data_IF_357620397847
#
_entry.id   IF_357620397847
#
_cell.length_a   1.000
_cell.length_b   1.000
_cell.length_c   1.000
_cell.angle_alpha   90.00
_cell.angle_beta   90.00
_cell.angle_gamma   90.00
#
_symmetry.space_group_name_H-M   'P 1'
#
loop_
_entity.id
_entity.type
_entity.pdbx_description
1 polymer ?
#
# COMPACT_ATOMS: atom_id res chain seq x y z
N UNK A 1 39.14 22.41 51.37
CA UNK A 1 38.41 21.10 50.83
C UNK A 1 37.93 21.08 50.10
N UNK A 2 38.06 20.87 49.03
CA UNK A 2 37.61 21.28 47.37
C UNK A 2 36.87 19.71 47.35
N UNK A 3 35.71 19.39 47.33
CA UNK A 3 35.26 18.08 46.49
C UNK A 3 34.40 18.90 45.17
N UNK A 4 35.37 17.92 43.94
CA UNK A 4 35.66 17.86 42.22
C UNK A 4 34.54 17.31 42.22
N UNK A 5 33.15 17.76 41.98
CA UNK A 5 31.92 17.03 41.36
C UNK A 5 32.46 16.69 39.28
N UNK A 6 32.97 14.96 39.39
CA UNK A 6 32.75 14.50 37.70
C UNK A 6 31.75 14.37 37.30
N UNK A 7 31.28 15.08 36.16
CA UNK A 7 29.79 14.87 35.32
C UNK A 7 30.01 13.57 34.98
N UNK A 8 29.48 12.55 34.69
CA UNK A 8 29.65 11.82 33.82
C UNK A 8 28.64 11.71 32.82
N UNK A 9 28.70 12.12 31.54
CA UNK A 9 27.86 11.74 30.37
C UNK A 9 27.67 10.86 29.69
N UNK A 10 26.39 10.11 29.76
CA UNK A 10 26.29 9.10 29.10
C UNK A 10 25.48 9.23 28.12
N UNK A 11 26.73 9.11 26.82
CA UNK A 11 26.45 8.55 25.99
C UNK A 11 25.16 7.80 25.56
N UNK A 12 24.08 8.02 24.94
CA UNK A 12 22.94 7.19 24.73
C UNK A 12 23.60 6.87 23.07
N UNK A 13 23.74 5.94 22.79
CA UNK A 13 23.87 5.16 21.63
C UNK A 13 22.33 5.01 20.90
N UNK A 14 22.10 5.60 20.30
CA UNK A 14 20.82 4.85 19.86
C UNK A 14 21.09 3.71 18.83
N UNK A 15 20.31 2.50 18.50
CA UNK A 15 20.34 1.31 17.73
C UNK A 15 20.44 1.42 16.57
N UNK A 16 21.23 1.73 16.26
CA UNK A 16 21.35 1.56 14.46
C UNK A 16 21.02 0.44 14.24
N UNK A 17 19.46 0.36 13.83
CA UNK A 17 19.18 -0.66 13.13
C UNK A 17 19.68 -1.52 11.47
N UNK A 18 20.56 -2.39 11.65
CA UNK A 18 20.97 -2.41 10.37
C UNK A 18 20.21 -3.84 10.17
N UNK A 19 19.20 -3.90 9.24
CA UNK A 19 18.64 -5.15 8.54
C UNK A 19 19.32 -5.88 8.64
N UNK A 20 19.53 -6.88 8.91
CA UNK A 20 20.30 -7.93 8.22
C UNK A 20 20.08 -8.64 7.01
N UNK A 21 20.65 -8.88 6.31
CA UNK A 21 21.37 -9.12 4.83
C UNK A 21 20.09 -10.22 4.36
N UNK A 22 20.10 -11.46 5.43
CA UNK A 22 18.51 -11.84 5.46
C UNK A 22 17.36 -11.91 5.42
N UNK A 23 17.04 -10.94 5.93
CA UNK A 23 15.77 -10.29 6.32
C UNK A 23 15.29 -9.60 4.63
N UNK A 24 16.46 -8.71 4.12
CA UNK A 24 16.08 -8.10 3.23
C UNK A 24 16.05 -8.87 1.89
N UNK A 25 16.87 -10.14 2.00
CA UNK A 25 16.36 -10.69 0.82
C UNK A 25 15.11 -11.82 1.02
N UNK A 26 14.67 -12.24 2.16
CA UNK A 26 13.32 -12.75 2.67
C UNK A 26 11.88 -11.68 1.98
N UNK A 27 12.10 -10.48 2.07
CA UNK A 27 11.40 -9.75 1.93
C UNK A 27 11.24 -9.36 0.52
N UNK A 28 12.16 -9.58 -0.31
CA UNK A 28 12.24 -9.33 -1.75
C UNK A 28 11.87 -11.34 -2.18
N UNK A 29 12.28 -12.14 -2.08
CA UNK A 29 11.75 -13.18 -1.69
C UNK A 29 9.99 -13.18 -2.01
N UNK A 30 9.46 -12.59 -1.01
CA UNK A 30 8.25 -12.41 -1.03
C UNK A 30 7.65 -11.64 -1.98
N UNK A 31 8.40 -10.50 -2.58
CA UNK A 31 7.65 -9.51 -3.47
C UNK A 31 7.43 -10.58 -4.87
N UNK A 32 8.71 -11.69 -5.13
CA UNK A 32 8.60 -12.31 -6.23
C UNK A 32 7.31 -13.00 -6.31
N UNK A 33 7.70 -13.89 -5.00
CA UNK A 33 6.35 -15.15 -4.73
C UNK A 33 4.89 -14.01 -4.73
N UNK A 34 4.89 -12.95 -4.47
CA UNK A 34 3.32 -12.12 -4.81
C UNK A 34 2.81 -12.29 -5.99
N UNK A 35 3.83 -12.14 -7.33
CA UNK A 35 3.69 -11.73 -8.53
C UNK A 35 4.07 -12.74 -9.45
N UNK A 36 3.61 -13.90 -9.60
CA UNK A 36 4.09 -15.02 -9.98
C UNK A 36 4.02 -15.38 -11.63
N UNK A 37 2.89 -14.39 -11.95
CA UNK A 37 2.58 -14.46 -13.41
C UNK A 37 3.88 -13.01 -14.17
N UNK A 38 4.27 -12.48 -13.67
CA UNK A 38 5.05 -11.35 -13.85
C UNK A 38 6.82 -11.37 -13.31
N UNK A 39 6.65 -12.03 -12.41
CA UNK A 39 8.42 -12.47 -11.76
C UNK A 39 8.48 -13.94 -11.72
N UNK A 40 9.63 -14.46 -12.21
CA UNK A 40 10.25 -15.19 -12.29
C UNK A 40 11.31 -15.68 -11.15
N UNK A 41 12.42 -15.10 -10.18
CA UNK A 41 13.10 -15.23 -9.71
C UNK A 41 13.82 -13.82 -8.95
N UNK A 42 13.67 -14.13 -7.52
CA UNK A 42 15.12 -13.05 -7.18
C UNK A 42 16.61 -13.73 -7.66
N UNK A 43 17.48 -12.88 -8.14
CA UNK A 43 18.91 -12.98 -8.58
C UNK A 43 19.92 -12.77 -8.35
N UNK A 44 20.41 -12.57 -6.99
CA UNK A 44 21.17 -11.59 -5.97
C UNK A 44 20.27 -10.59 -6.04
N UNK A 45 20.59 -9.56 -6.14
CA UNK A 45 20.29 -8.37 -5.71
C UNK A 45 19.10 -7.42 -7.09
N UNK A 46 18.60 -8.47 -7.98
CA UNK A 46 17.94 -7.92 -9.32
C UNK A 46 16.95 -9.11 -9.06
N UNK A 47 15.69 -8.98 -9.33
CA UNK A 47 14.24 -9.06 -9.48
C UNK A 47 14.36 -9.50 -11.43
N UNK A 48 14.50 -10.44 -11.66
CA UNK A 48 14.28 -10.96 -12.66
C UNK A 48 12.94 -11.37 -12.99
N UNK A 49 12.40 -10.96 -14.04
CA UNK A 49 10.66 -11.01 -15.20
C UNK A 49 10.63 -11.86 -15.44
N UNK A 50 9.26 -12.70 -16.18
CA UNK A 50 8.73 -13.99 -16.51
C UNK A 50 9.44 -13.23 -18.38
N UNK A 51 9.55 -12.11 -18.81
CA UNK A 51 10.14 -11.59 -20.50
C UNK A 51 11.62 -11.43 -20.38
N UNK A 52 12.51 -12.16 -19.19
CA UNK A 52 13.54 -12.12 -19.22
C UNK A 52 14.12 -10.34 -18.34
N UNK A 53 13.65 -9.21 -18.35
CA UNK A 53 14.37 -8.25 -18.35
C UNK A 53 14.49 -8.30 -16.65
N UNK A 54 15.57 -7.40 -16.54
CA UNK A 54 16.02 -7.21 -14.93
C UNK A 54 15.97 -6.13 -14.40
N UNK A 55 15.80 -6.52 -13.00
CA UNK A 55 14.78 -5.16 -12.56
C UNK A 55 15.95 -5.12 -11.00
N UNK A 56 17.35 -3.86 -10.99
CA UNK A 56 17.37 -3.99 -9.68
C UNK A 56 16.93 -3.37 -8.15
N UNK A 57 17.21 -3.93 -7.21
CA UNK A 57 16.16 -4.24 -5.98
C UNK A 57 16.76 -3.35 -5.17
N UNK A 58 17.79 -2.29 -5.42
CA UNK A 58 18.49 -1.61 -4.80
C UNK A 58 19.04 -1.99 -3.05
N UNK A 59 19.22 -3.12 -3.13
CA UNK A 59 19.74 -3.76 -1.91
C UNK A 59 21.10 -3.19 -1.91
N UNK A 60 21.29 -2.93 -0.45
CA UNK A 60 22.87 -2.45 -0.18
C UNK A 60 22.79 -1.11 -0.08
N UNK A 61 21.64 -0.35 -0.69
CA UNK A 61 21.91 0.89 -0.36
C UNK A 61 21.56 1.12 1.14
N UNK A 62 22.10 2.80 1.60
CA UNK A 62 22.09 2.99 3.04
C UNK A 62 20.44 3.93 3.37
N UNK A 63 19.80 3.28 3.95
CA UNK A 63 18.39 4.02 4.49
C UNK A 63 18.18 5.51 4.19
N UNK A 64 17.19 6.37 2.97
CA UNK A 64 17.28 7.75 3.08
C UNK A 64 16.08 7.90 3.76
N UNK A 65 15.42 9.07 3.80
CA UNK A 65 14.69 9.84 4.36
C UNK A 65 13.36 9.74 3.79
N UNK A 66 12.23 9.41 4.27
CA UNK A 66 11.15 9.11 3.98
C UNK A 66 10.40 9.54 3.14
N UNK A 67 10.72 11.08 3.17
CA UNK A 67 10.51 11.86 1.70
C UNK A 67 11.05 11.50 0.65
N UNK A 68 12.21 10.74 0.78
CA UNK A 68 12.88 10.88 -0.57
C UNK A 68 12.48 9.73 -1.23
N UNK A 69 12.31 8.53 -0.53
CA UNK A 69 12.18 7.34 -0.66
C UNK A 69 10.32 7.11 -1.12
N UNK A 70 9.44 8.20 -0.71
CA UNK A 70 8.26 8.72 -1.11
C UNK A 70 8.20 8.62 -2.23
N UNK A 71 8.95 9.28 -3.04
CA UNK A 71 9.26 9.73 -4.76
C UNK A 71 10.35 9.25 -5.31
N UNK A 72 11.42 8.69 -4.76
CA UNK A 72 11.76 7.90 -5.84
C UNK A 72 12.54 6.37 -4.54
N UNK A 73 11.29 5.52 -4.85
CA UNK A 73 11.58 3.92 -4.21
C UNK A 73 12.08 2.72 -5.16
N UNK A 74 13.14 2.33 -4.25
CA UNK A 74 13.42 1.10 -4.88
C UNK A 74 12.84 -0.19 -4.51
N UNK A 75 13.17 -1.10 -5.15
CA UNK A 75 12.48 -2.15 -4.27
C UNK A 75 12.16 -2.55 -2.87
N UNK A 76 13.50 -2.33 -2.22
CA UNK A 76 13.96 -2.81 -1.43
C UNK A 76 12.88 -1.91 -0.29
N UNK A 77 13.17 -0.76 -0.84
CA UNK A 77 12.57 0.41 -0.08
C UNK A 77 10.99 0.10 0.17
N UNK A 78 10.34 -0.25 -1.29
CA UNK A 78 9.07 -0.79 -1.33
C UNK A 78 8.37 -1.47 -0.59
N UNK A 79 9.51 -2.72 0.08
CA UNK A 79 9.44 -3.59 1.26
C UNK A 79 9.51 -3.36 2.41
N UNK A 80 10.10 -2.19 2.73
CA UNK A 80 11.09 -1.99 4.05
C UNK A 80 9.38 -1.86 5.15
N UNK A 81 8.51 -1.25 4.83
CA UNK A 81 7.31 -1.12 6.28
C UNK A 81 6.36 -2.46 5.82
N UNK A 82 6.19 -3.46 7.06
CA UNK A 82 5.69 -4.44 7.03
C UNK A 82 3.92 -3.97 7.08
N UNK A 83 3.24 -4.29 6.52
CA UNK A 83 1.84 -4.39 6.87
C UNK A 83 1.36 -5.09 8.02
N UNK A 84 0.80 -4.27 8.79
CA UNK A 84 0.08 -4.79 10.55
C UNK A 84 -1.04 -5.82 10.27
N UNK A 85 -0.69 -6.93 10.17
CA UNK A 85 -1.90 -8.35 10.09
C UNK A 85 -3.03 -7.42 11.19
N UNK A 86 -4.49 -7.95 10.99
CA UNK A 86 -5.63 -7.49 11.85
C UNK A 86 -6.05 -5.93 12.00
N UNK A 87 -6.56 -5.86 13.27
CA UNK A 87 -7.31 -4.77 13.33
C UNK A 87 -6.36 -4.08 14.03
N UNK A 88 -6.44 -2.72 13.63
CA UNK A 88 -5.69 -1.63 14.45
C UNK A 88 -5.27 -1.76 15.70
N UNK A 89 -4.12 -1.74 16.09
CA UNK A 89 -3.69 -1.41 17.99
C UNK A 89 -3.64 -0.48 18.32
N UNK A 90 -3.85 0.78 17.29
CA UNK A 90 -3.53 2.26 17.66
C UNK A 90 -3.40 3.03 16.56
N UNK A 91 -2.99 4.46 16.49
CA UNK A 91 -2.30 5.00 15.40
C UNK A 91 -1.45 4.75 15.42
N UNK A 92 -0.80 5.02 13.85
CA UNK A 92 0.17 4.37 13.01
C UNK A 92 1.08 5.26 13.90
N UNK A 93 2.55 4.70 13.81
CA UNK A 93 3.49 5.49 14.19
C UNK A 93 3.93 6.50 13.07
N UNK A 94 4.75 7.86 13.07
CA UNK A 94 5.19 8.69 12.41
C UNK A 94 5.85 8.25 11.16
N UNK A 95 5.12 8.16 9.97
CA UNK A 95 6.15 8.04 8.92
C UNK A 95 5.86 6.63 8.33
N UNK A 96 5.08 5.57 9.31
CA UNK A 96 4.54 4.22 8.71
C UNK A 96 3.48 4.20 8.37
N UNK A 97 3.56 4.02 7.09
CA UNK A 97 3.16 4.30 5.69
C UNK A 97 2.73 2.68 5.10
N UNK A 98 2.52 1.87 5.17
CA UNK A 98 3.04 0.09 4.58
C UNK A 98 2.48 1.01 3.13
N UNK A 99 3.02 0.13 1.77
CA UNK A 99 2.42 0.77 0.39
C UNK A 99 2.59 2.53 -0.15
N UNK A 100 2.64 3.46 0.41
CA UNK A 100 2.63 4.78 0.07
C UNK A 100 4.50 4.58 -0.86
N UNK A 101 5.67 4.25 -0.20
CA UNK A 101 7.06 3.46 -0.50
C UNK A 101 6.64 2.66 -1.82
N UNK A 102 6.81 3.40 -2.75
CA UNK A 102 6.54 2.10 -3.94
C UNK A 102 7.43 2.44 -5.59
N UNK A 103 7.98 1.35 -6.09
CA UNK A 103 8.57 1.90 -7.19
C UNK A 103 7.47 2.21 -8.50
N UNK A 104 7.42 3.23 -8.73
CA UNK A 104 6.94 3.28 -9.95
C UNK A 104 7.34 2.65 -11.45
N UNK A 105 8.54 2.57 -11.78
CA UNK A 105 8.83 1.74 -12.52
C UNK A 105 8.83 -0.06 -12.45
N UNK A 106 8.34 -0.86 -11.24
CA UNK A 106 7.77 -2.12 -10.99
C UNK A 106 6.56 -1.68 -11.33
N UNK A 107 5.52 -0.91 -10.78
CA UNK A 107 3.98 -0.84 -11.02
C UNK A 107 3.95 -0.68 -12.38
N UNK A 108 4.22 0.49 -13.14
CA UNK A 108 4.25 0.68 -14.34
C UNK A 108 3.88 -0.28 -15.68
N UNK A 109 5.63 -1.19 -15.50
CA UNK A 109 6.19 -2.10 -15.68
C UNK A 109 5.07 -3.42 -15.90
N UNK A 110 4.42 -3.49 -14.79
CA UNK A 110 3.33 -4.50 -14.39
C UNK A 110 2.07 -4.06 -15.17
N UNK A 111 1.60 -3.01 -14.97
CA UNK A 111 0.06 -2.74 -14.95
C UNK A 111 0.14 -1.98 -16.28
N UNK A 112 1.18 -1.20 -17.16
CA UNK A 112 1.54 0.15 -18.00
C UNK A 112 0.94 1.22 -17.63
N UNK A 113 1.41 1.79 -18.18
CA UNK A 113 1.30 4.00 -17.87
C UNK A 113 0.06 3.97 -18.69
N UNK A 114 -0.88 4.26 -18.00
CA UNK A 114 -1.88 5.00 -18.53
C UNK A 114 -2.19 6.22 -18.95
N UNK A 115 -0.92 7.45 -18.69
CA UNK A 115 -0.38 8.31 -20.05
C UNK A 115 -0.02 8.12 -21.25
N UNK A 116 0.21 6.93 -21.14
CA UNK A 116 1.06 6.32 -22.90
C UNK A 116 -0.13 5.72 -23.55
N UNK A 117 -1.45 5.60 -22.78
CA UNK A 117 -2.57 4.75 -23.36
C UNK A 117 -2.47 3.07 -23.07
N UNK A 118 -3.42 2.15 -23.49
CA UNK A 118 -3.30 1.29 -23.43
C UNK A 118 -3.30 0.06 -22.01
N UNK A 119 -3.30 1.04 -21.02
CA UNK A 119 -3.33 0.62 -19.14
C UNK A 119 -5.00 0.14 -19.46
N UNK A 120 -5.83 1.01 -20.30
CA UNK A 120 -7.54 0.54 -20.68
C UNK A 120 -7.93 -0.89 -21.14
N UNK A 121 -6.85 -1.33 -21.95
CA UNK A 121 -7.46 -2.78 -22.54
C UNK A 121 -7.02 -3.67 -21.68
N UNK A 122 -6.50 -3.81 -20.22
CA UNK A 122 -6.34 -4.22 -19.54
C UNK A 122 -7.22 -4.48 -18.29
N UNK A 123 -8.37 -3.34 -18.76
CA UNK A 123 -9.34 -3.40 -17.46
C UNK A 123 -10.83 -4.20 -18.26
N UNK A 124 -11.44 -4.58 -16.77
CA UNK A 124 -12.56 -4.82 -17.35
C UNK A 124 -13.80 -4.26 -16.27
N UNK A 125 -15.15 -4.30 -16.96
CA UNK A 125 -15.97 -3.83 -15.81
C UNK A 125 -16.23 -4.57 -14.86
N UNK A 126 -16.26 -4.37 -13.53
CA UNK A 126 -16.69 -5.38 -12.39
C UNK A 126 -18.03 -4.37 -11.83
N UNK A 127 -19.18 -4.85 -11.36
CA UNK A 127 -20.35 -3.93 -10.72
C UNK A 127 -20.00 -4.09 -9.28
N UNK A 128 -19.74 -3.19 -9.34
CA UNK A 128 -19.64 -2.59 -7.27
C UNK A 128 -20.66 -2.54 -6.70
N UNK A 129 -21.10 -3.37 -5.80
CA UNK A 129 -22.38 -3.62 -4.72
C UNK A 129 -23.70 -4.04 -5.47
N UNK A 130 -23.76 -4.65 -6.47
CA UNK A 130 -24.86 -5.30 -7.41
C UNK A 130 -26.25 -4.94 -6.39
N UNK A 131 -26.18 -5.86 -5.23
CA UNK A 131 -27.66 -5.96 -4.59
C UNK A 131 -28.30 -4.59 -3.94
N UNK A 132 -27.12 -3.60 -3.51
CA UNK A 132 -27.44 -2.64 -2.39
C UNK A 132 -27.59 -1.59 -3.53
N UNK A 133 -26.19 -1.46 -4.07
CA UNK A 133 -26.66 0.31 -5.35
C UNK A 133 -25.44 -0.14 -6.20
N UNK A 134 -25.84 -0.55 -7.47
CA UNK A 134 -25.08 -1.09 -8.37
C UNK A 134 -24.71 -0.15 -8.89
N UNK A 135 -23.00 -0.62 -9.16
CA UNK A 135 -21.64 0.83 -10.03
C UNK A 135 -20.77 0.16 -10.58
N UNK A 136 -21.34 0.26 -11.84
CA UNK A 136 -19.51 -0.36 -12.94
C UNK A 136 -18.39 0.51 -12.52
N UNK A 137 -17.34 -0.36 -12.43
CA UNK A 137 -16.55 0.23 -12.00
C UNK A 137 -15.01 -0.71 -12.84
N UNK A 138 -14.11 -0.08 -13.69
CA UNK A 138 -13.26 -0.76 -14.55
C UNK A 138 -12.36 -0.80 -13.55
N UNK A 139 -11.69 -2.47 -13.80
CA UNK A 139 -10.49 -2.76 -12.46
C UNK A 139 -9.64 -3.77 -13.15
N UNK A 140 -8.33 -3.44 -13.42
CA UNK A 140 -7.41 -4.12 -14.05
C UNK A 140 -7.33 -5.59 -14.16
N UNK A 141 -7.15 -6.26 -15.37
CA UNK A 141 -7.16 -8.10 -14.84
C UNK A 141 -5.93 -8.69 -14.74
N UNK A 142 -4.79 -7.96 -15.05
CA UNK A 142 -3.50 -7.94 -14.19
C UNK A 142 -3.52 -8.21 -12.60
N UNK A 143 -2.69 -9.95 -12.29
CA UNK A 143 -2.38 -10.39 -10.93
C UNK A 143 -4.04 -11.03 -10.59
N UNK A 144 -5.46 -10.95 -11.22
CA UNK A 144 -6.31 -11.31 -10.43
C UNK A 144 -7.53 -10.21 -9.97
N UNK A 145 -6.78 -8.78 -9.85
CA UNK A 145 -7.33 -8.18 -9.32
C UNK A 145 -8.56 -7.79 -9.43
N UNK A 146 -9.57 -7.72 -11.06
CA UNK A 146 -10.74 -7.90 -10.99
C UNK A 146 -11.47 -9.01 -10.43
N UNK A 147 -11.09 -10.12 -10.55
CA UNK A 147 -11.15 -11.29 -10.10
C UNK A 147 -11.76 -11.15 -8.34
N UNK A 148 -10.29 -10.95 -7.64
CA UNK A 148 -9.85 -10.59 -6.15
C UNK A 148 -11.27 -9.38 -5.37
N UNK A 149 -11.61 -8.37 -6.28
CA UNK A 149 -12.50 -7.50 -5.90
C UNK A 149 -13.89 -8.04 -6.13
N UNK A 150 -14.51 -8.69 -7.14
CA UNK A 150 -15.77 -9.72 -7.18
C UNK A 150 -15.73 -10.49 -5.90
N UNK A 151 -14.56 -11.30 -5.53
CA UNK A 151 -15.12 -12.20 -3.67
C UNK A 151 -14.93 -10.69 -2.99
N UNK A 152 -14.12 -10.09 -2.87
CA UNK A 152 -14.59 -9.06 -1.49
C UNK A 152 -16.16 -8.36 -2.07
N UNK A 153 -16.51 -8.09 -2.65
CA UNK A 153 -18.33 -7.57 -3.32
C UNK A 153 -18.86 -8.64 -2.78
N UNK A 154 -18.86 -10.09 -3.02
CA UNK A 154 -19.61 -10.84 -2.48
C UNK A 154 -20.02 -11.23 -1.43
N UNK A 155 -18.65 -11.16 -0.20
CA UNK A 155 -18.85 -11.02 1.19
C UNK A 155 -19.61 -9.86 1.68
N UNK A 156 -18.91 -8.72 1.42
CA UNK A 156 -19.17 -7.15 1.83
C UNK A 156 -21.17 -6.98 1.12
N UNK A 157 -21.69 -7.60 0.88
CA UNK A 157 -23.02 -8.03 0.51
C UNK A 157 -23.73 -8.80 1.69
N UNK A 158 -22.58 -9.59 2.11
CA UNK A 158 -23.23 -10.69 3.36
C UNK A 158 -22.99 -9.93 4.51
N UNK A 159 -22.55 -8.60 4.41
CA UNK A 159 -22.25 -7.27 5.62
C UNK A 159 -23.87 -6.92 6.21
N UNK A 160 -23.98 -7.04 7.57
CA UNK A 160 -24.88 -6.16 7.60
C UNK A 160 -25.09 -4.66 7.07
N UNK A 161 -26.89 -4.18 6.78
CA UNK A 161 -26.79 -2.96 6.36
C UNK A 161 -26.19 -1.78 6.86
N UNK A 162 -26.09 -1.51 7.96
CA UNK A 162 -25.56 -0.38 9.07
C UNK A 162 -24.05 -0.14 8.40
N UNK A 163 -23.25 -1.88 7.81
CA UNK A 163 -21.90 -1.56 7.37
C UNK A 163 -21.87 -1.30 5.92
N UNK A 164 -22.84 -1.41 4.92
CA UNK A 164 -22.95 -0.94 3.70
C UNK A 164 -23.00 0.55 3.51
N UNK A 165 -23.56 1.14 4.14
CA UNK A 165 -23.35 2.78 4.08
C UNK A 165 -22.05 3.27 3.89
N UNK A 166 -21.01 2.82 4.42
CA UNK A 166 -19.79 3.28 4.12
C UNK A 166 -18.96 2.77 3.02
N UNK A 167 -19.64 1.84 1.84
CA UNK A 167 -19.33 1.15 0.47
C UNK A 167 -20.05 1.82 -0.39
N UNK A 168 -21.07 2.43 -0.19
CA UNK A 168 -21.92 3.08 -1.21
C UNK A 168 -22.09 4.59 -1.01
N UNK A 169 -22.02 5.59 -2.00
CA UNK A 169 -21.35 5.19 -3.28
C UNK A 169 -19.66 5.06 -3.37
N UNK A 170 -19.21 4.04 -3.95
CA UNK A 170 -17.85 4.04 -4.41
C UNK A 170 -16.97 5.20 -5.05
N UNK A 171 -16.13 5.77 -4.75
CA UNK A 171 -15.62 6.79 -5.48
C UNK A 171 -14.67 6.51 -6.51
N UNK A 172 -14.58 5.31 -6.94
CA UNK A 172 -14.11 4.37 -7.98
C UNK A 172 -12.90 3.65 -7.76
N UNK A 173 -12.29 3.07 -8.90
CA UNK A 173 -11.05 2.32 -9.46
C UNK A 173 -10.29 3.13 -9.74
N UNK A 174 -10.38 3.70 -11.41
CA UNK A 174 -9.65 4.20 -12.64
C UNK A 174 -9.90 5.29 -12.21
N UNK A 175 -8.38 6.13 -12.00
CA UNK A 175 -8.09 7.26 -12.38
C UNK A 175 -6.40 7.67 -12.85
N UNK A 176 -6.74 8.05 -14.01
CA UNK A 176 -5.38 8.38 -14.64
C UNK A 176 -4.74 9.98 -13.64
N UNK A 177 -4.13 9.62 -12.76
CA UNK A 177 -3.68 11.18 -12.02
C UNK A 177 -2.36 10.33 -11.36
N UNK A 178 -2.07 11.54 -10.99
CA UNK A 178 -0.38 11.42 -9.76
C UNK A 178 -1.12 11.58 -8.57
N UNK A 179 -0.34 11.37 -6.93
CA UNK A 179 -0.75 12.06 -6.02
C UNK A 179 -0.13 13.05 -5.68
N UNK A 180 -1.08 13.90 -5.30
CA UNK A 180 -0.12 15.63 -5.20
C UNK A 180 1.10 15.90 -4.13
N UNK A 181 1.68 14.88 -3.37
CA UNK A 181 2.43 14.93 -2.47
C UNK A 181 3.59 14.57 -2.79
N UNK A 182 3.43 13.46 -3.76
CA UNK A 182 4.63 12.31 -4.29
C UNK A 182 5.42 12.98 -5.89
N UNK A 183 4.01 13.37 -6.55
CA UNK A 183 4.22 13.19 -7.96
C UNK A 183 4.02 12.28 -8.48
N UNK A 184 3.84 10.63 -8.12
CA UNK A 184 4.11 9.41 -8.75
C UNK A 184 2.47 9.06 -9.04
N UNK A 185 2.46 8.27 -9.69
CA UNK A 185 1.10 7.43 -10.26
C UNK A 185 0.24 6.84 -9.38
N UNK A 186 -0.36 7.23 -9.16
CA UNK A 186 -1.73 6.94 -8.01
C UNK A 186 -1.70 5.24 -8.41
N UNK A 187 -1.99 4.35 -7.48
CA UNK A 187 -2.58 2.76 -7.41
C UNK A 187 -3.77 2.99 -8.56
N UNK A 188 -4.91 4.03 -7.88
CA UNK A 188 -6.11 4.31 -9.27
C UNK A 188 -5.21 4.44 -10.79
N UNK A 189 -4.15 4.59 -10.93
CA UNK A 189 -3.71 4.55 -12.55
C UNK A 189 -3.54 3.22 -12.90
N UNK A 190 -3.52 2.58 -11.99
CA UNK A 190 -3.22 1.17 -12.38
C UNK A 190 -4.53 0.30 -12.58
N UNK A 191 -6.10 1.08 -12.18
CA UNK A 191 -7.11 0.12 -11.64
C UNK A 191 -6.68 -1.04 -10.51
N UNK A 192 -5.99 -0.92 -9.76
CA UNK A 192 -5.52 -1.78 -8.35
C UNK A 192 -5.90 -1.31 -7.86
N UNK A 193 -6.58 -0.21 -7.32
CA UNK A 193 -7.14 0.37 -6.36
C UNK A 193 -8.93 0.55 -6.55
N UNK A 194 -9.27 0.72 -4.94
CA UNK A 194 -10.84 1.65 -4.66
C UNK A 194 -10.90 2.28 -3.39
N UNK A 195 -11.53 3.43 -3.95
CA UNK A 195 -11.98 4.27 -3.05
C UNK A 195 -13.47 3.90 -2.55
N UNK A 196 -14.22 3.66 -1.32
CA UNK A 196 -15.01 3.49 -0.88
C UNK A 196 -15.46 4.60 -0.57
N UNK A 197 -16.80 4.96 0.44
CA UNK A 197 -17.71 6.40 0.11
C UNK A 197 -16.69 7.15 1.27
N UNK A 198 -16.64 8.15 0.45
CA UNK A 198 -15.33 9.68 1.11
C UNK A 198 -16.32 10.23 2.05
N UNK A 199 -17.83 10.38 1.63
CA UNK A 199 -18.49 10.94 3.27
C UNK A 199 -18.70 10.21 4.25
N UNK A 200 -18.16 8.78 4.43
CA UNK A 200 -17.71 8.38 5.75
C UNK A 200 -16.50 7.93 5.67
N UNK A 201 -16.14 8.30 4.94
CA UNK A 201 -14.18 8.52 5.35
C UNK A 201 -13.52 9.39 5.85
N UNK A 202 -11.84 9.47 6.65
CA UNK A 202 -11.64 10.24 6.24
C UNK A 202 -9.85 10.76 5.98
N UNK A 203 -9.84 11.24 5.94
CA UNK A 203 -8.48 11.33 5.15
C UNK A 203 -7.22 12.48 6.11
N UNK A 204 -5.87 12.20 5.60
CA UNK A 204 -5.07 12.33 6.68
C UNK A 204 -4.96 14.35 6.15
N UNK A 205 -4.91 14.95 5.47
CA UNK A 205 -4.91 16.50 4.54
C UNK A 205 -6.07 17.30 4.96
N UNK A 206 -6.95 16.48 5.45
CA UNK A 206 -8.52 17.21 5.45
C UNK A 206 -8.09 17.60 7.37
N UNK A 207 -7.41 16.84 7.64
CA UNK A 207 -7.61 17.06 9.42
C UNK A 207 -5.95 17.27 9.92
N UNK A 208 -5.12 17.90 9.09
CA UNK A 208 -4.04 18.36 9.02
C UNK A 208 -3.74 19.73 9.50
N UNK A 209 -3.46 19.56 10.97
CA UNK A 209 -2.69 20.77 11.56
C UNK A 209 -1.47 20.84 11.77
N UNK A 210 -0.93 22.28 12.26
CA UNK A 210 0.60 22.76 12.03
C UNK A 210 1.85 21.89 12.75
N UNK A 211 2.22 21.13 12.24
CA UNK A 211 3.17 19.97 12.25
C UNK A 211 2.79 18.62 12.74
N UNK A 212 1.52 18.25 12.85
CA UNK A 212 0.94 17.11 13.50
C UNK A 212 -0.10 16.15 12.83
N UNK A 213 -0.50 15.00 12.48
CA UNK A 213 -1.73 14.80 11.66
C UNK A 213 -2.59 13.65 12.98
N UNK A 214 -3.13 14.68 13.41
CA UNK A 214 -4.41 13.74 14.47
C UNK A 214 -5.04 12.78 13.72
N UNK A 215 -4.66 11.11 14.22
CA UNK A 215 -5.34 10.22 13.41
C UNK A 215 -6.91 9.79 13.68
N UNK A 216 -7.35 10.10 12.33
CA UNK A 216 -9.49 9.82 12.24
C UNK A 216 -9.51 8.44 11.68
N UNK A 217 -10.49 7.77 11.83
CA UNK A 217 -11.05 6.12 11.14
C UNK A 217 -12.67 6.36 11.85
N UNK A 218 -13.29 6.27 11.01
CA UNK A 218 -14.46 5.90 11.12
C UNK A 218 -15.40 4.38 10.44
N UNK A 219 -13.97 3.91 9.84
CA UNK A 219 -14.34 2.87 8.76
C UNK A 219 -14.41 1.72 9.77
N UNK A 220 -15.40 1.02 9.87
CA UNK A 220 -15.17 -0.42 10.81
C UNK A 220 -14.33 -1.11 10.23
N UNK A 221 -13.48 -1.57 10.84
CA UNK A 221 -12.56 -2.70 10.67
C UNK A 221 -12.93 -4.41 9.72
N UNK A 222 -14.24 -4.70 10.17
CA UNK A 222 -14.94 -5.78 9.73
C UNK A 222 -14.96 -5.56 8.21
N UNK A 223 -15.07 -4.06 6.95
CA UNK A 223 -15.02 -3.69 6.08
C UNK A 223 -13.70 -4.50 5.65
N UNK A 224 -12.49 -3.53 6.07
CA UNK A 224 -11.00 -4.08 5.83
C UNK A 224 -10.40 -5.24 6.13
N UNK A 225 -11.42 -5.73 6.86
CA UNK A 225 -10.80 -7.59 7.28
C UNK A 225 -11.36 -7.72 5.80
N UNK A 226 -12.43 -8.21 5.44
CA UNK A 226 -12.86 -8.33 3.67
C UNK A 226 -12.04 -8.16 2.80
N UNK A 227 -11.20 -6.93 2.62
CA UNK A 227 -10.42 -6.61 1.98
C UNK A 227 -9.00 -7.20 1.82
N UNK A 228 -8.32 -7.24 2.82
CA UNK A 228 -7.45 -7.97 3.56
C UNK A 228 -7.07 -9.50 3.56
N UNK A 229 -8.31 -10.44 2.89
CA UNK A 229 -8.02 -11.65 3.06
C UNK A 229 -8.01 -11.76 1.47
N UNK A 230 -8.25 -10.55 0.89
CA UNK A 230 -8.20 -10.79 -0.99
C UNK A 230 -6.97 -10.06 -1.10
N UNK A 231 -6.01 -9.56 -0.07
CA UNK A 231 -5.02 -8.80 -0.16
C UNK A 231 -4.89 -8.05 -0.81
N UNK A 232 -5.71 -6.72 -0.44
CA UNK A 232 -5.97 -5.34 -0.40
C UNK A 232 -5.53 -5.08 1.12
N UNK A 233 -4.30 -3.75 0.53
CA UNK A 233 -3.81 -3.27 2.22
C UNK A 233 -5.06 -2.30 2.05
N UNK A 234 -5.52 -1.78 3.16
CA UNK A 234 -5.84 -0.48 3.56
C UNK A 234 -5.46 0.80 3.99
N UNK A 235 -5.81 1.90 3.84
CA UNK A 235 -4.84 3.19 3.93
C UNK A 235 -5.02 3.61 5.13
N UNK A 236 -6.52 3.30 6.27
CA UNK A 236 -6.76 3.55 7.18
C UNK A 236 -5.45 3.24 8.45
N UNK A 237 -4.32 2.14 7.71
CA UNK A 237 -3.83 1.49 8.46
C UNK A 237 -2.42 2.52 8.61
N UNK A 238 -2.67 3.48 7.74
CA UNK A 238 -1.11 4.24 7.57
C UNK A 238 -1.02 5.77 8.44
N UNK A 239 -0.18 6.51 8.80
CA UNK A 239 0.29 7.38 9.08
C UNK A 239 -0.46 8.71 8.76
N UNK A 240 0.12 8.80 7.19
CA UNK A 240 -1.00 9.74 6.55
C UNK A 240 -2.06 8.82 5.69
N UNK A 241 -2.89 8.58 7.36
CA UNK A 241 -3.68 7.88 6.45
C UNK A 241 -4.93 8.52 5.07
N UNK A 242 -5.78 7.09 4.86
CA UNK A 242 -6.47 7.45 3.76
C UNK A 242 -7.59 6.29 4.32
N UNK A 243 -8.69 6.45 4.56
CA UNK A 243 -9.73 5.41 5.35
C UNK A 243 -10.68 4.52 4.34
N UNK A 244 -10.59 5.72 3.18
CA UNK A 244 -11.45 5.18 1.59
C UNK A 244 -10.72 4.33 1.12
N UNK A 245 -9.39 4.69 1.21
CA UNK A 245 -8.53 4.16 0.05
C UNK A 245 -7.58 2.49 0.63
N UNK A 246 -8.34 1.51 -0.36
CA UNK A 246 -7.86 -0.19 -0.68
C UNK A 246 -6.92 -0.08 -1.91
N UNK A 247 -5.68 -0.43 -1.68
CA UNK A 247 -5.12 -0.97 -3.08
C UNK A 247 -4.09 -2.37 -2.60
N UNK A 248 -4.69 -3.44 -3.95
CA UNK A 248 -4.05 -4.84 -4.05
C UNK A 248 -2.57 -4.65 -3.89
N UNK A 249 -2.06 -5.24 -2.98
CA UNK A 249 -0.40 -5.08 -2.76
C UNK A 249 -0.09 -6.30 -2.32
N UNK A 250 -0.61 -8.29 -2.60
CA UNK A 250 0.05 -9.03 -1.98
C UNK A 250 1.12 -9.01 -1.45
N UNK A 251 2.30 -8.24 -1.83
CA UNK A 251 3.78 -8.44 -1.32
C UNK A 251 3.85 -7.85 0.11
N UNK A 252 2.66 -7.05 0.72
CA UNK A 252 3.35 -6.82 1.66
C UNK A 252 2.44 -7.56 3.07
N UNK A 253 0.95 -8.04 2.62
CA UNK A 253 0.53 -8.90 3.17
C UNK A 253 1.05 -9.97 3.48
N UNK A 254 1.72 -10.34 4.82
CA UNK A 254 2.14 -11.49 5.05
C UNK A 254 1.70 -12.56 4.70
N UNK A 255 2.22 -14.06 3.99
CA UNK A 255 1.67 -15.14 3.91
C UNK A 255 1.18 -15.55 5.41
N UNK A 256 -0.19 -16.44 5.55
CA UNK A 256 -0.64 -17.13 6.48
C UNK A 256 0.48 -18.44 6.38
#
# INVERSE_FOLDING_TARGET
>A
MAVSRRTILCALAAPLFVTRPAEGAERLGRLVAAYPHHLARLDGQVVVWTDGTRMETGAGRPERPFEVMLRDATLTDQMRQAYPAGPPAGPPGRNHSPGRIRSTAFFVKMYGDCRRGGADRRHRTVTWMPQTRPQPLPVTTENDVATRLERVIAELERLPDRLKAYLVPSSGTFNCRTVADTGLLSMHAYAAAIDINVARSDYWSWARERGDIPYRNRIPFEIAEVFEAQRFIWGGKWYHYDTMHFEYRPELIGGA
#
